data_IF_199043133326
#
_entry.id   IF_199043133326
#
_cell.length_a   1.000
_cell.length_b   1.000
_cell.length_c   1.000
_cell.angle_alpha   90.00
_cell.angle_beta   90.00
_cell.angle_gamma   90.00
#
_symmetry.space_group_name_H-M   'P 1'
#
loop_
_entity.id
_entity.type
_entity.pdbx_description
1 polymer ?
#
# COMPACT_ATOMS: atom_id res chain seq x y z
N UNK A 1 18.30 -69.58 -49.46
CA UNK A 1 17.37 -69.26 -48.59
C UNK A 1 18.24 -68.17 -48.26
N UNK A 2 17.72 -67.27 -48.25
CA UNK A 2 18.65 -66.11 -47.78
C UNK A 2 17.84 -65.17 -46.50
N UNK A 3 18.60 -65.01 -44.93
CA UNK A 3 17.56 -64.66 -44.26
C UNK A 3 17.69 -62.79 -43.97
N UNK A 4 16.78 -62.58 -43.88
CA UNK A 4 16.74 -60.85 -43.92
C UNK A 4 16.88 -60.60 -42.16
N UNK A 5 17.92 -60.30 -41.80
CA UNK A 5 17.84 -59.47 -40.43
C UNK A 5 17.14 -58.30 -40.31
N UNK A 6 16.18 -57.78 -39.33
CA UNK A 6 15.90 -56.34 -39.81
C UNK A 6 16.23 -56.10 -38.64
N UNK A 7 16.90 -54.46 -38.82
CA UNK A 7 17.35 -53.20 -37.82
C UNK A 7 16.37 -52.90 -36.40
N UNK A 8 16.15 -53.53 -35.19
CA UNK A 8 15.37 -52.87 -34.15
C UNK A 8 15.78 -51.59 -34.10
N UNK A 9 15.21 -50.13 -34.65
CA UNK A 9 16.12 -49.23 -34.21
C UNK A 9 15.37 -49.11 -32.85
N UNK A 10 15.71 -48.90 -31.23
CA UNK A 10 15.21 -48.78 -30.38
C UNK A 10 15.37 -46.89 -30.17
N UNK A 11 14.07 -46.39 -30.56
CA UNK A 11 13.38 -45.29 -30.20
C UNK A 11 13.79 -44.75 -28.60
N UNK A 12 15.18 -43.96 -27.81
CA UNK A 12 15.33 -43.73 -26.53
C UNK A 12 14.47 -42.32 -26.45
N UNK A 13 13.33 -42.45 -26.14
CA UNK A 13 12.16 -41.15 -25.67
C UNK A 13 13.13 -40.51 -24.59
N UNK A 14 13.90 -39.75 -24.70
CA UNK A 14 14.35 -38.73 -23.52
C UNK A 14 13.43 -37.69 -22.32
N UNK A 15 12.71 -37.92 -22.13
CA UNK A 15 12.02 -37.25 -21.34
C UNK A 15 13.03 -35.62 -20.41
N UNK A 16 12.36 -35.29 -21.34
CA UNK A 16 13.52 -33.86 -20.71
C UNK A 16 11.95 -33.38 -19.98
N UNK A 17 12.00 -33.76 -18.10
CA UNK A 17 11.83 -33.12 -17.32
C UNK A 17 12.18 -31.89 -17.35
N UNK A 18 11.06 -30.87 -17.82
CA UNK A 18 11.07 -29.38 -17.13
C UNK A 18 10.38 -29.54 -15.44
N UNK A 19 11.40 -29.21 -15.04
CA UNK A 19 11.17 -28.80 -13.39
C UNK A 19 10.80 -27.00 -13.48
N UNK A 20 9.46 -27.13 -13.36
CA UNK A 20 9.21 -25.77 -13.03
C UNK A 20 10.41 -25.02 -11.80
N UNK A 21 10.74 -24.39 -12.33
CA UNK A 21 11.91 -23.78 -10.93
C UNK A 21 10.41 -23.07 -11.06
N UNK A 22 10.55 -23.05 -9.95
CA UNK A 22 9.86 -21.76 -9.45
C UNK A 22 9.98 -20.00 -9.51
N UNK A 23 9.58 -19.04 -9.40
CA UNK A 23 10.35 -18.24 -9.54
C UNK A 23 11.31 -17.50 -8.26
N UNK A 24 12.57 -17.07 -8.64
CA UNK A 24 13.63 -17.12 -7.46
C UNK A 24 14.01 -15.84 -8.02
N UNK A 25 14.41 -15.20 -6.54
CA UNK A 25 14.53 -13.80 -6.57
C UNK A 25 15.35 -13.69 -5.81
N UNK A 26 16.72 -12.42 -5.81
CA UNK A 26 17.90 -12.69 -4.98
C UNK A 26 17.08 -12.32 -2.84
N UNK A 27 18.07 -13.27 -2.38
CA UNK A 27 17.76 -13.26 -0.72
C UNK A 27 17.67 -11.55 -0.16
N UNK A 28 16.66 -11.27 0.61
CA UNK A 28 16.97 -10.03 0.96
C UNK A 28 17.19 -10.65 2.85
N UNK A 29 18.39 -10.59 3.32
CA UNK A 29 18.87 -10.99 4.56
C UNK A 29 19.28 -9.91 5.43
N UNK A 30 19.15 -8.76 4.82
CA UNK A 30 19.31 -7.56 6.14
C UNK A 30 17.88 -7.46 6.61
N UNK A 31 18.63 -7.57 8.29
CA UNK A 31 17.78 -7.40 9.19
C UNK A 31 16.94 -6.30 10.08
N UNK A 32 18.26 -4.88 9.22
CA UNK A 32 17.18 -3.75 9.24
C UNK A 32 16.06 -3.18 8.82
N UNK A 33 15.47 -1.81 9.04
CA UNK A 33 14.03 -1.10 8.82
C UNK A 33 14.59 -1.25 7.30
N UNK A 34 13.71 -1.76 6.33
CA UNK A 34 13.63 -1.51 5.16
C UNK A 34 12.46 -0.96 4.49
N UNK A 35 12.47 0.35 3.11
CA UNK A 35 11.61 0.59 2.58
C UNK A 35 11.33 -0.25 1.41
N UNK A 36 10.52 -0.83 0.99
CA UNK A 36 10.49 -1.50 0.14
C UNK A 36 9.26 -0.62 -0.79
N UNK A 37 9.31 -0.37 -2.01
CA UNK A 37 8.28 0.14 -3.20
C UNK A 37 7.96 -0.90 -3.72
N UNK A 38 6.51 -0.54 -4.57
CA UNK A 38 6.13 -1.55 -5.72
C UNK A 38 6.24 -0.37 -6.67
N UNK A 39 6.85 -0.73 -7.69
CA UNK A 39 7.00 0.19 -8.73
C UNK A 39 6.21 -0.32 -10.23
N UNK A 40 5.57 0.59 -10.39
CA UNK A 40 4.16 0.26 -11.48
C UNK A 40 4.70 0.24 -12.92
N UNK A 41 5.90 1.19 -13.13
CA UNK A 41 6.16 1.60 -14.52
C UNK A 41 6.85 0.67 -14.96
N UNK A 42 8.00 -0.12 -14.59
CA UNK A 42 8.68 -1.77 -14.66
C UNK A 42 8.26 -2.50 -14.14
N UNK A 43 7.31 -2.63 -13.25
CA UNK A 43 6.66 -3.85 -12.91
C UNK A 43 8.04 -4.93 -12.05
N UNK A 44 8.63 -3.48 -11.03
CA UNK A 44 9.59 -4.02 -10.00
C UNK A 44 9.28 -3.57 -8.76
N UNK A 45 9.88 -4.68 -7.95
CA UNK A 45 9.94 -4.22 -5.69
C UNK A 45 11.28 -3.80 -5.72
N UNK A 46 11.62 -2.61 -5.38
CA UNK A 46 12.52 -2.37 -4.83
C UNK A 46 13.00 -2.35 -3.24
N UNK A 47 13.87 -3.09 -2.90
CA UNK A 47 14.34 -3.08 -1.17
C UNK A 47 15.83 -1.91 -0.70
N UNK A 48 14.97 -0.91 0.31
CA UNK A 48 16.14 0.48 0.59
C UNK A 48 16.39 -0.40 2.09
N UNK A 49 17.72 0.29 2.32
CA UNK A 49 18.13 -0.28 3.64
C UNK A 49 17.86 1.37 4.41
N UNK A 50 17.11 2.06 4.97
CA UNK A 50 17.09 2.92 5.05
C UNK A 50 17.85 3.55 6.49
N UNK A 51 18.40 2.84 7.26
CA UNK A 51 19.97 3.19 8.49
C UNK A 51 21.11 3.37 6.96
N UNK A 52 21.07 2.51 6.10
CA UNK A 52 22.38 3.12 5.12
C UNK A 52 22.31 3.60 4.15
N UNK A 53 21.06 4.35 3.56
CA UNK A 53 20.44 5.26 2.65
C UNK A 53 20.58 4.65 1.43
N UNK A 54 20.64 3.69 1.17
CA UNK A 54 20.88 2.82 -0.35
C UNK A 54 19.86 1.40 -0.55
N UNK A 55 19.61 1.62 -1.70
CA UNK A 55 18.73 0.33 -2.28
C UNK A 55 19.69 -0.75 -2.26
N UNK A 56 19.50 -1.86 -1.85
CA UNK A 56 19.84 -3.31 -1.48
C UNK A 56 19.90 -3.94 -2.71
N UNK A 57 18.42 -4.50 -3.30
CA UNK A 57 18.21 -5.01 -4.14
C UNK A 57 16.53 -4.55 -5.05
N UNK A 58 16.35 -5.24 -5.99
CA UNK A 58 15.24 -5.03 -6.68
C UNK A 58 15.24 -6.57 -7.37
N UNK A 59 14.10 -6.64 -7.21
CA UNK A 59 12.81 -8.33 -8.15
C UNK A 59 12.19 -7.53 -9.19
N UNK A 60 12.32 -7.97 -10.20
CA UNK A 60 11.43 -7.98 -11.29
C UNK A 60 10.14 -9.10 -10.77
N UNK A 61 8.96 -8.78 -11.28
CA UNK A 61 7.43 -9.39 -10.99
C UNK A 61 7.29 -9.40 -12.70
N UNK A 62 6.27 -10.56 -12.39
CA UNK A 62 5.87 -11.51 -14.02
C UNK A 62 4.47 -10.95 -13.68
N UNK A 63 3.46 -10.52 -12.49
CA UNK A 63 2.09 -9.90 -12.10
C UNK A 63 2.16 -7.96 -12.23
N UNK A 64 1.13 -8.02 -12.54
CA UNK A 64 1.14 -6.22 -12.38
C UNK A 64 0.66 -5.68 -10.62
N UNK A 65 1.72 -6.21 -9.69
CA UNK A 65 1.37 -5.77 -8.15
C UNK A 65 1.00 -4.52 -8.18
N UNK A 66 0.21 -3.63 -7.47
CA UNK A 66 -0.24 -2.12 -7.34
C UNK A 66 0.16 -2.22 -5.79
N UNK A 67 0.58 -2.83 -5.08
CA UNK A 67 0.40 -2.28 -3.64
C UNK A 67 1.19 -4.26 -3.21
N UNK A 68 1.41 -3.77 -1.53
CA UNK A 68 1.34 -4.73 -0.39
C UNK A 68 1.98 -4.52 0.93
N UNK A 69 2.16 -5.45 1.69
CA UNK A 69 2.32 -4.92 3.28
C UNK A 69 3.24 -6.02 3.43
N UNK A 70 4.48 -5.85 4.44
CA UNK A 70 5.20 -6.61 5.60
C UNK A 70 4.38 -7.38 6.55
N UNK A 71 4.75 -9.00 6.33
CA UNK A 71 3.27 -9.45 7.04
C UNK A 71 4.08 -9.71 8.76
N UNK A 72 3.66 -9.54 9.36
CA UNK A 72 4.17 -9.73 10.73
C UNK A 72 5.57 -10.40 11.67
N UNK A 73 5.71 -11.01 10.89
CA UNK A 73 6.67 -12.17 10.91
C UNK A 73 7.73 -11.83 10.53
N UNK A 74 7.98 -10.66 9.79
CA UNK A 74 8.75 -9.64 9.19
C UNK A 74 10.12 -10.59 8.39
N UNK A 75 9.59 -11.54 7.83
CA UNK A 75 9.74 -11.75 6.13
C UNK A 75 9.56 -12.39 5.95
N UNK A 76 8.39 -12.31 5.35
CA UNK A 76 7.14 -12.64 4.69
C UNK A 76 6.57 -11.04 3.66
N UNK A 77 6.58 -10.98 2.57
CA UNK A 77 5.95 -9.75 1.94
C UNK A 77 4.81 -10.20 1.00
N UNK A 78 3.78 -9.32 1.58
CA UNK A 78 2.69 -9.87 0.82
C UNK A 78 1.87 -8.72 -0.65
N UNK A 79 2.02 -9.27 -1.78
CA UNK A 79 1.52 -8.32 -2.99
C UNK A 79 0.42 -9.18 -3.42
N UNK A 80 -0.36 -7.69 -3.99
CA UNK A 80 -1.86 -7.47 -4.57
C UNK A 80 -1.89 -6.84 -5.82
N UNK A 81 -2.80 -6.66 -6.28
CA UNK A 81 -2.60 -6.46 -7.42
C UNK A 81 -4.41 -5.53 -8.15
N UNK A 82 -4.93 -4.95 -8.75
CA UNK A 82 -6.29 -4.95 -9.50
C UNK A 82 -6.24 -5.28 -10.55
N UNK A 83 -5.48 -5.65 -11.03
CA UNK A 83 -5.33 -6.94 -12.61
C UNK A 83 -5.39 -8.28 -12.39
N UNK A 84 -4.38 -8.39 -10.76
CA UNK A 84 -3.78 -9.85 -10.76
C UNK A 84 -5.01 -10.30 -9.85
N UNK A 85 -5.06 -12.14 -10.13
CA UNK A 85 -5.70 -12.83 -9.70
C UNK A 85 -6.20 -13.71 -8.70
N UNK A 86 -4.52 -13.24 -8.31
CA UNK A 86 -4.25 -13.58 -6.81
C UNK A 86 -3.61 -12.73 -6.02
N UNK A 87 -3.61 -13.02 -4.72
CA UNK A 87 -2.44 -12.32 -3.77
C UNK A 87 -1.39 -13.47 -3.41
N UNK A 88 -0.38 -12.97 -3.56
CA UNK A 88 0.91 -13.83 -3.46
C UNK A 88 1.59 -13.40 -2.21
N UNK A 89 2.20 -14.03 -1.57
CA UNK A 89 3.19 -14.36 -0.50
C UNK A 89 4.77 -14.54 -0.49
N UNK A 90 5.54 -13.91 -0.94
CA UNK A 90 6.86 -14.06 -0.35
C UNK A 90 8.07 -14.78 0.54
N UNK A 91 8.61 -15.39 0.85
CA UNK A 91 10.06 -15.06 1.60
C UNK A 91 10.70 -14.12 1.28
N UNK A 92 11.18 -13.29 2.04
CA UNK A 92 12.13 -12.35 1.54
C UNK A 92 13.66 -12.87 1.97
N UNK A 93 13.69 -13.90 2.64
CA UNK A 93 15.00 -14.67 3.03
C UNK A 93 14.79 -15.82 2.18
N UNK A 94 14.14 -16.50 1.59
CA UNK A 94 14.36 -17.37 0.99
C UNK A 94 14.47 -16.75 -0.68
N UNK A 95 13.73 -15.98 -0.90
CA UNK A 95 13.66 -15.07 -2.23
C UNK A 95 12.99 -15.82 -3.14
N UNK A 96 11.42 -16.48 -2.62
CA UNK A 96 10.63 -17.35 -3.49
C UNK A 96 8.93 -16.86 -3.07
N UNK A 97 8.25 -17.10 -3.73
CA UNK A 97 6.76 -17.12 -3.49
C UNK A 97 6.69 -18.75 -2.79
N UNK A 98 6.14 -18.35 -1.59
CA UNK A 98 5.67 -19.57 -0.74
C UNK A 98 4.27 -19.71 -1.07
N UNK A 99 3.39 -18.50 -0.97
CA UNK A 99 1.74 -18.95 -1.11
C UNK A 99 1.51 -17.94 -1.96
N UNK A 100 -0.13 -18.44 -2.87
CA UNK A 100 -0.81 -17.66 -3.54
C UNK A 100 -2.01 -17.83 -3.40
N UNK A 101 -3.11 -16.72 -2.99
CA UNK A 101 -4.21 -17.29 -2.56
C UNK A 101 -5.54 -16.37 -3.87
N UNK A 102 -5.89 -17.61 -4.08
CA UNK A 102 -6.77 -16.95 -5.64
C UNK A 102 -8.52 -16.05 -4.61
N UNK A 103 -7.57 -15.12 -5.64
CA UNK A 103 -9.13 -13.58 -4.76
C UNK A 103 -9.83 -13.27 -5.78
N UNK A 104 -9.29 -13.78 -7.19
CA UNK A 104 -9.73 -12.76 -8.82
C UNK A 104 -9.25 -11.61 -8.81
N UNK A 105 -9.59 -10.84 -10.01
CA UNK A 105 -9.17 -9.62 -10.01
C UNK A 105 -10.08 -8.48 -8.95
N UNK A 106 -9.54 -7.29 -8.73
CA UNK A 106 -10.07 -6.36 -8.09
C UNK A 106 -9.65 -5.63 -6.60
N UNK A 107 -8.73 -6.71 -5.93
CA UNK A 107 -7.94 -5.67 -4.73
C UNK A 107 -7.17 -4.94 -4.79
N UNK A 108 -7.37 -3.69 -4.43
CA UNK A 108 -6.85 -2.45 -4.98
C UNK A 108 -6.57 -1.74 -3.85
N UNK A 109 -6.41 -1.71 -2.18
CA UNK A 109 -5.40 -1.72 -1.29
C UNK A 109 -5.71 -3.04 0.26
N UNK A 110 -4.87 -2.62 1.10
CA UNK A 110 -4.56 -3.99 2.09
C UNK A 110 -3.87 -3.71 3.19
N UNK A 111 -4.66 -4.17 4.02
CA UNK A 111 -4.27 -3.40 5.82
C UNK A 111 -3.92 -4.72 6.53
N UNK A 112 -2.78 -4.94 7.49
CA UNK A 112 -2.80 -5.83 8.35
C UNK A 112 -3.48 -5.26 9.82
N UNK A 113 -4.23 -5.78 9.91
CA UNK A 113 -5.52 -4.96 11.00
C UNK A 113 -4.58 -4.98 12.23
N UNK A 114 -4.95 -3.73 13.55
CA UNK A 114 -3.97 -3.81 14.69
C UNK A 114 -3.85 -4.97 15.53
N UNK A 115 -4.91 -5.78 15.67
CA UNK A 115 -5.18 -7.46 16.23
C UNK A 115 -3.79 -8.04 15.36
N UNK A 116 -3.07 -7.74 14.64
CA UNK A 116 -1.78 -8.61 14.07
C UNK A 116 -2.37 -9.77 13.55
N UNK A 117 -3.49 -10.43 13.08
CA UNK A 117 -3.98 -11.79 13.06
C UNK A 117 -5.08 -11.67 11.95
N UNK A 118 -5.33 -10.72 11.55
CA UNK A 118 -6.19 -10.67 10.28
C UNK A 118 -5.40 -9.34 9.18
N UNK A 119 -5.98 -9.75 7.84
CA UNK A 119 -5.95 -8.64 6.77
C UNK A 119 -7.21 -8.17 6.52
N UNK A 120 -7.55 -6.98 6.13
CA UNK A 120 -8.64 -6.36 5.28
C UNK A 120 -8.21 -6.07 4.33
N UNK A 121 -8.93 -6.12 2.50
CA UNK A 121 -8.40 -5.54 1.68
C UNK A 121 -9.59 -5.15 0.83
N UNK A 122 -10.22 -3.90 0.41
CA UNK A 122 -10.42 -3.43 -0.30
C UNK A 122 -10.79 -3.75 -1.81
N UNK A 123 -11.95 -4.86 -2.21
CA UNK A 123 -11.79 -4.85 -3.05
C UNK A 123 -13.04 -4.36 -4.46
N UNK A 124 -12.11 -3.83 -5.18
CA UNK A 124 -13.25 -2.87 -5.62
C UNK A 124 -14.14 -3.47 -7.11
N UNK A 125 -13.97 -4.82 -7.68
CA UNK A 125 -14.86 -5.10 -8.40
C UNK A 125 -15.81 -5.79 -7.69
N UNK A 126 -15.95 -6.21 -6.54
CA UNK A 126 -16.99 -6.65 -5.67
C UNK A 126 -17.71 -5.67 -4.64
N UNK A 127 -16.65 -4.61 -4.56
CA UNK A 127 -17.54 -3.19 -3.88
C UNK A 127 -17.33 -3.37 -2.52
N UNK A 128 -16.91 -4.88 -2.09
CA UNK A 128 -16.48 -4.75 -0.93
C UNK A 128 -14.80 -5.27 -0.03
N UNK A 129 -14.91 -5.17 1.32
CA UNK A 129 -14.18 -5.61 2.06
C UNK A 129 -13.67 -6.33 2.38
N UNK A 130 -13.19 -7.64 2.29
CA UNK A 130 -12.23 -8.91 2.15
C UNK A 130 -11.61 -9.19 3.44
N UNK A 131 -12.19 -9.67 4.45
CA UNK A 131 -10.87 -10.10 5.95
C UNK A 131 -10.42 -11.43 5.39
N UNK A 132 -9.55 -11.56 5.35
CA UNK A 132 -8.62 -12.93 5.96
C UNK A 132 -7.91 -13.08 7.13
N UNK A 133 -7.16 -13.95 7.48
CA UNK A 133 -6.31 -14.87 8.36
C UNK A 133 -5.35 -14.64 7.35
N UNK A 134 -4.23 -14.38 8.65
CA UNK A 134 -2.55 -13.95 7.61
C UNK A 134 -2.03 -15.50 7.13
N UNK A 135 -2.65 -16.18 6.92
CA UNK A 135 -2.33 -17.73 6.17
C UNK A 135 -3.11 -17.93 5.07
N UNK A 136 -4.01 -17.04 4.54
CA UNK A 136 -4.88 -16.81 3.20
C UNK A 136 -6.04 -17.14 3.20
N UNK A 137 -6.54 -18.09 4.20
CA UNK A 137 -8.09 -17.96 4.76
C UNK A 137 -9.28 -16.72 4.40
N UNK A 138 -10.07 -16.65 3.98
CA UNK A 138 -10.92 -15.78 3.64
C UNK A 138 -11.96 -16.29 4.50
N UNK A 139 -12.36 -14.81 5.71
CA UNK A 139 -13.23 -14.87 7.01
C UNK A 139 -14.90 -14.38 6.71
N UNK A 140 -14.60 -13.07 5.96
CA UNK A 140 -15.85 -12.65 5.99
C UNK A 140 -15.61 -11.92 4.50
N UNK A 141 -17.03 -11.71 3.69
CA UNK A 141 -16.74 -9.95 2.77
C UNK A 141 -18.40 -9.70 3.21
N UNK A 142 -17.84 -7.85 3.60
CA UNK A 142 -18.75 -6.92 3.78
C UNK A 142 -18.82 -6.27 2.80
N UNK A 143 -20.31 -6.13 2.12
CA UNK A 143 -20.73 -5.22 0.96
C UNK A 143 -20.47 -3.73 1.51
N UNK A 144 -19.94 -2.92 1.16
CA UNK A 144 -19.98 -1.37 0.86
C UNK A 144 -19.73 -0.65 -0.14
N UNK A 145 -19.98 0.65 -0.37
CA UNK A 145 -20.03 1.65 -1.21
C UNK A 145 -19.04 1.67 -2.19
N UNK A 146 -19.48 1.88 -3.85
CA UNK A 146 -18.63 1.44 -5.37
C UNK A 146 -17.65 2.17 -4.56
N UNK A 147 -16.19 1.01 -5.15
CA UNK A 147 -15.02 1.92 -5.39
C UNK A 147 -14.13 1.77 -4.25
N UNK A 148 -14.25 0.99 -2.91
CA UNK A 148 -13.24 1.07 -1.80
C UNK A 148 -11.54 0.97 -2.28
N UNK A 149 -11.26 2.14 -1.37
CA UNK A 149 -9.71 2.09 -2.14
C UNK A 149 -8.79 2.25 -0.60
N UNK A 150 -9.34 3.36 0.20
CA UNK A 150 -8.71 3.66 1.74
C UNK A 150 -8.86 3.17 2.97
N UNK A 151 -8.42 2.46 3.84
CA UNK A 151 -8.87 1.96 4.80
C UNK A 151 -8.26 2.81 6.00
N UNK A 152 -9.09 3.27 6.87
CA UNK A 152 -8.80 3.72 7.92
C UNK A 152 -9.20 2.89 9.61
N UNK A 153 -8.42 2.53 10.08
CA UNK A 153 -8.99 1.74 11.32
C UNK A 153 -8.27 2.29 12.77
N UNK A 154 -9.40 2.38 13.81
CA UNK A 154 -9.38 2.74 15.19
C UNK A 154 -8.46 2.33 15.37
N UNK A 155 -7.85 2.97 16.95
CA UNK A 155 -6.18 2.96 17.55
C UNK A 155 -6.75 1.75 18.43
N UNK A 156 -8.41 1.13 18.35
CA UNK A 156 -8.97 -0.02 19.24
C UNK A 156 -9.10 -1.33 18.48
N UNK A 157 -8.98 -1.19 17.29
CA UNK A 157 -9.38 -2.17 16.19
C UNK A 157 -10.97 -2.76 15.95
N UNK A 158 -11.57 -1.94 16.10
CA UNK A 158 -13.00 -1.88 16.27
C UNK A 158 -13.99 -1.76 15.13
N UNK A 159 -13.45 -0.63 14.66
CA UNK A 159 -14.16 -0.24 13.73
C UNK A 159 -12.96 0.22 12.09
N UNK A 160 -13.36 -0.24 11.01
CA UNK A 160 -12.67 0.32 9.85
C UNK A 160 -13.49 1.12 9.28
N UNK A 161 -12.69 2.67 8.91
CA UNK A 161 -13.27 3.44 7.78
C UNK A 161 -12.92 3.23 6.17
N UNK A 162 -13.70 3.20 5.71
CA UNK A 162 -13.59 3.00 4.08
C UNK A 162 -14.05 4.44 3.30
N UNK A 163 -12.97 5.00 2.53
CA UNK A 163 -13.46 5.78 2.11
C UNK A 163 -13.26 5.20 0.29
N UNK A 164 -14.46 5.45 -0.19
CA UNK A 164 -15.21 4.72 -1.58
C UNK A 164 -14.83 5.70 -2.57
N UNK A 165 -13.60 5.84 -3.36
CA UNK A 165 -13.57 6.27 -4.73
C UNK A 165 -14.23 7.48 -5.74
N UNK A 166 -15.33 6.07 -6.18
CA UNK A 166 -16.37 5.94 -7.17
C UNK A 166 -17.87 6.65 -6.43
N UNK A 167 -18.11 6.64 -5.30
CA UNK A 167 -19.51 6.52 -4.57
C UNK A 167 -19.23 7.70 -4.24
N UNK A 168 -18.80 8.47 -3.35
CA UNK A 168 -18.34 9.52 -2.68
C UNK A 168 -18.85 9.53 -1.78
N UNK A 169 -18.42 8.59 -0.98
CA UNK A 169 -18.82 8.01 0.44
C UNK A 169 -18.13 7.59 1.04
N UNK A 170 -18.19 7.35 2.47
CA UNK A 170 -17.30 6.63 3.59
C UNK A 170 -17.95 5.63 4.19
N UNK A 171 -17.82 4.71 4.09
CA UNK A 171 -18.85 3.75 4.92
C UNK A 171 -17.71 3.08 6.20
N UNK A 172 -18.45 2.86 7.37
CA UNK A 172 -17.95 2.47 8.47
C UNK A 172 -18.26 0.73 8.81
N UNK A 173 -17.52 -0.09 9.05
CA UNK A 173 -17.60 -1.55 9.30
C UNK A 173 -16.91 -1.57 10.68
N UNK A 174 -17.96 -2.74 11.46
CA UNK A 174 -17.41 -3.14 12.47
C UNK A 174 -16.57 -4.04 12.02
N UNK A 175 -15.15 -4.33 12.87
CA UNK A 175 -14.68 -5.61 12.30
C UNK A 175 -14.56 -6.76 13.25
N UNK A 176 -14.89 -6.83 14.55
CA UNK A 176 -15.29 -7.65 14.96
C UNK A 176 -16.52 -8.67 14.54
N UNK A 177 -17.73 -8.06 14.10
CA UNK A 177 -18.84 -8.78 13.84
C UNK A 177 -18.76 -8.71 12.24
N UNK A 178 -17.99 -8.35 11.82
CA UNK A 178 -17.71 -7.92 10.36
C UNK A 178 -19.27 -7.61 9.31
N UNK A 179 -19.91 -6.39 10.01
CA UNK A 179 -20.72 -5.86 9.44
C UNK A 179 -20.33 -4.63 9.05
N UNK A 180 -21.30 -3.96 7.68
CA UNK A 180 -21.61 -2.20 7.53
C UNK A 180 -22.18 -2.24 9.17
N UNK A 181 -21.80 -0.75 9.72
CA UNK A 181 -22.65 -0.05 10.71
C UNK A 181 -22.99 0.89 10.41
N UNK A 182 -22.20 1.56 9.59
CA UNK A 182 -22.47 3.24 9.31
C UNK A 182 -22.26 3.66 7.80
N UNK A 183 -21.94 4.56 7.79
CA UNK A 183 -21.55 6.04 6.61
C UNK A 183 -22.16 7.04 6.42
N UNK A 184 -21.25 8.02 5.61
CA UNK A 184 -22.07 9.34 5.59
C UNK A 184 -21.30 9.76 3.91
N UNK A 185 -21.84 10.53 3.34
CA UNK A 185 -21.47 11.54 2.21
C UNK A 185 -20.25 12.22 2.37
N UNK A 186 -18.92 12.26 1.52
CA UNK A 186 -18.16 12.90 1.45
C UNK A 186 -17.79 13.55 0.00
N UNK A 187 -16.96 14.47 -0.29
CA UNK A 187 -16.88 14.86 -1.30
C UNK A 187 -16.26 14.15 -2.47
N UNK A 188 -16.59 14.72 -4.10
CA UNK A 188 -15.65 14.08 -5.20
C UNK A 188 -15.03 13.42 -4.63
N UNK A 189 -14.14 12.46 -5.38
CA UNK A 189 -12.61 11.66 -5.85
C UNK A 189 -11.75 11.79 -4.88
N UNK A 190 -12.53 11.42 -3.64
CA UNK A 190 -11.60 11.20 -2.23
C UNK A 190 -10.69 10.05 -2.71
N UNK A 191 -9.43 10.23 -1.71
CA UNK A 191 -8.50 9.23 -2.16
C UNK A 191 -7.61 9.02 -0.72
N UNK A 192 -7.20 10.13 -0.11
CA UNK A 192 -6.65 10.15 1.34
C UNK A 192 -7.42 10.63 2.50
N UNK A 193 -6.98 9.95 3.57
CA UNK A 193 -7.39 10.19 4.77
C UNK A 193 -6.84 9.87 5.79
N UNK A 194 -6.94 10.29 6.94
CA UNK A 194 -6.41 10.25 8.61
C UNK A 194 -7.60 10.34 9.20
N UNK A 195 -7.51 9.25 10.23
CA UNK A 195 -8.90 9.62 11.26
C UNK A 195 -8.27 9.97 12.67
N UNK A 196 -8.76 11.34 13.47
CA UNK A 196 -8.18 11.91 14.13
C UNK A 196 -9.28 11.20 15.42
N UNK A 197 -9.05 10.31 16.16
CA UNK A 197 -10.15 9.80 17.00
C UNK A 197 -10.19 11.10 18.26
N UNK A 198 -9.03 11.15 18.68
CA UNK A 198 -9.05 12.28 19.85
C UNK A 198 -9.61 13.55 19.73
N UNK A 199 -10.00 14.03 19.06
CA UNK A 199 -10.78 15.24 18.12
C UNK A 199 -12.22 14.87 17.10
N UNK A 200 -12.29 13.68 17.30
CA UNK A 200 -14.04 13.48 16.67
C UNK A 200 -13.85 13.38 15.34
N UNK A 201 -12.92 13.08 14.66
CA UNK A 201 -12.00 14.30 12.68
C UNK A 201 -11.99 13.10 12.06
N UNK A 202 -12.64 12.89 10.65
CA UNK A 202 -12.06 12.56 9.46
C UNK A 202 -11.83 13.40 9.03
N UNK A 203 -10.00 13.23 8.45
CA UNK A 203 -9.62 14.48 7.41
C UNK A 203 -9.71 13.69 6.04
N UNK A 204 -9.79 14.46 5.21
CA UNK A 204 -10.29 13.77 3.64
C UNK A 204 -9.33 14.63 2.34
N UNK A 205 -8.25 14.30 1.37
CA UNK A 205 -8.22 14.91 0.78
C UNK A 205 -8.75 13.82 -0.23
N UNK A 206 -8.14 14.29 -1.81
CA UNK A 206 -8.42 13.71 -3.28
C UNK A 206 -7.81 14.29 -4.13
N UNK A 207 -8.45 13.85 -5.58
CA UNK A 207 -7.55 14.44 -6.72
C UNK A 207 -8.80 16.07 -6.71
N UNK A 208 -10.00 15.75 -6.72
CA UNK A 208 -11.05 16.56 -6.98
C UNK A 208 -11.47 16.14 -8.32
N UNK A 209 -12.52 16.92 -9.13
CA UNK A 209 -13.72 16.19 -9.94
C UNK A 209 -13.58 16.80 -11.42
N UNK A 210 -13.74 16.06 -12.52
CA UNK A 210 -13.42 16.50 -13.91
C UNK A 210 -12.61 17.49 -14.01
N UNK A 211 -12.34 19.08 -14.18
CA UNK A 211 -11.09 19.63 -14.44
C UNK A 211 -11.25 20.84 -13.39
N UNK A 212 -11.64 20.50 -12.19
CA UNK A 212 -11.83 21.37 -10.93
C UNK A 212 -10.64 20.09 -9.74
N UNK A 213 -9.34 20.52 -9.92
CA UNK A 213 -8.82 20.05 -9.11
C UNK A 213 -8.92 20.42 -7.10
N UNK A 214 -8.77 19.42 -6.92
CA UNK A 214 -8.47 19.37 -5.02
C UNK A 214 -7.56 20.47 -4.83
N UNK A 215 -8.01 21.07 -3.65
CA UNK A 215 -7.00 22.08 -3.44
C UNK A 215 -7.14 22.37 -1.45
N UNK A 216 -8.53 21.86 -1.36
CA UNK A 216 -8.64 21.70 0.12
C UNK A 216 -8.45 20.12 0.82
N UNK A 217 -8.74 20.11 2.28
CA UNK A 217 -8.12 19.30 2.97
C UNK A 217 -10.08 19.29 3.56
N UNK A 218 -10.96 18.36 3.34
CA UNK A 218 -12.23 18.23 3.64
C UNK A 218 -12.11 17.45 5.32
N UNK A 219 -12.60 18.30 6.48
CA UNK A 219 -12.59 17.88 7.96
C UNK A 219 -14.15 17.66 8.17
N UNK A 220 -14.52 16.21 8.14
CA UNK A 220 -15.73 16.01 9.01
C UNK A 220 -15.67 15.03 10.13
N UNK A 221 -16.58 15.96 11.07
CA UNK A 221 -17.10 14.97 11.92
C UNK A 221 -17.12 13.81 12.24
N UNK A 222 -16.21 12.57 12.79
CA UNK A 222 -16.01 11.03 12.52
C UNK A 222 -17.66 10.29 12.77
N UNK A 223 -18.81 11.21 13.31
CA UNK A 223 -19.62 10.40 14.27
C UNK A 223 -21.10 10.79 12.92
N UNK A 224 -21.17 12.20 13.13
CA UNK A 224 -22.38 12.42 12.24
C UNK A 224 -22.29 12.59 10.83
N UNK A 225 -20.88 13.15 10.25
CA UNK A 225 -20.65 12.81 8.56
C UNK A 225 -20.36 13.94 8.57
N UNK A 226 -20.93 15.58 9.46
CA UNK A 226 -20.96 16.30 9.13
C UNK A 226 -19.82 17.13 8.94
N UNK A 227 -19.62 18.03 7.31
CA UNK A 227 -18.45 18.95 7.26
C UNK A 227 -18.35 19.81 8.34
N UNK A 228 -16.92 19.87 9.11
CA UNK A 228 -16.74 20.95 10.11
C UNK A 228 -16.11 22.32 9.41
N UNK A 229 -14.98 21.99 8.59
CA UNK A 229 -13.97 23.10 8.29
C UNK A 229 -13.42 22.59 6.71
N UNK A 230 -12.86 23.25 5.99
CA UNK A 230 -11.88 22.99 5.38
C UNK A 230 -10.73 23.44 5.44
N UNK A 231 -9.33 22.80 5.32
CA UNK A 231 -8.11 23.08 5.59
C UNK A 231 -7.41 23.10 3.73
N UNK A 232 -6.30 24.67 3.28
CA UNK A 232 -5.95 25.09 2.22
C UNK A 232 -4.82 23.85 2.02
N UNK A 233 -4.72 22.96 0.96
CA UNK A 233 -3.47 22.16 1.05
C UNK A 233 -3.44 21.97 -0.61
N UNK A 234 -3.48 23.20 -1.47
CA UNK A 234 -3.25 23.05 -2.93
C UNK A 234 -1.64 22.05 -3.23
N UNK A 235 -1.67 21.07 -4.17
CA UNK A 235 -2.96 20.59 -4.85
C UNK A 235 -2.94 19.18 -5.09
N UNK A 236 -4.30 18.66 -5.47
CA UNK A 236 -4.81 17.28 -4.80
C UNK A 236 -3.73 16.50 -3.36
N UNK A 237 -4.55 16.98 -2.34
CA UNK A 237 -4.05 16.78 -1.12
C UNK A 237 -4.33 14.99 -1.31
N UNK A 238 -3.59 13.64 -1.15
CA UNK A 238 -3.87 12.68 -1.04
C UNK A 238 -3.60 11.44 -0.08
N UNK A 239 -2.19 11.81 1.12
CA UNK A 239 -2.11 11.20 1.74
C UNK A 239 -1.40 11.62 3.26
N UNK A 240 -1.86 11.58 4.07
CA UNK A 240 -1.61 11.70 5.73
C UNK A 240 -1.12 11.25 6.42
N UNK A 241 -0.17 11.84 7.02
CA UNK A 241 0.32 11.23 8.43
C UNK A 241 0.50 12.10 9.41
N UNK A 242 -0.07 11.63 10.83
CA UNK A 242 0.21 11.87 12.28
C UNK A 242 1.25 11.42 12.88
N UNK A 243 1.93 12.99 13.28
CA UNK A 243 3.32 12.45 14.45
C UNK A 243 3.52 13.81 14.88
N UNK A 244 3.47 13.58 16.78
CA UNK A 244 4.26 13.99 17.88
C UNK A 244 3.34 15.95 17.29
N UNK A 245 2.18 15.41 17.41
CA UNK A 245 1.18 16.84 17.32
C UNK A 245 1.30 17.59 16.35
N UNK A 246 1.90 17.17 15.10
CA UNK A 246 2.26 17.50 13.56
C UNK A 246 1.21 16.72 12.65
N UNK A 247 0.45 17.25 11.51
CA UNK A 247 0.02 16.98 10.81
C UNK A 247 0.50 16.49 9.08
N UNK A 248 1.28 15.73 8.73
CA UNK A 248 2.28 15.73 7.64
C UNK A 248 1.04 15.31 6.22
N UNK A 249 0.37 16.21 5.05
CA UNK A 249 0.31 15.69 3.97
C UNK A 249 0.57 16.07 2.69
N UNK A 250 0.52 15.14 2.05
CA UNK A 250 1.69 14.80 0.52
C UNK A 250 0.11 15.56 -0.83
N UNK A 251 0.51 16.24 -1.00
CA UNK A 251 0.18 16.99 -2.05
C UNK A 251 0.81 17.09 -3.38
N UNK A 252 -0.03 15.72 -3.92
CA UNK A 252 0.64 15.12 -5.31
C UNK A 252 0.81 16.13 -6.52
N UNK A 253 -0.19 16.87 -6.64
CA UNK A 253 -0.32 17.65 -8.25
C UNK A 253 0.59 18.71 -7.88
N UNK A 254 1.04 19.38 -6.49
CA UNK A 254 1.92 20.22 -6.14
C UNK A 254 3.42 19.96 -6.28
N UNK A 255 3.54 18.08 -6.41
CA UNK A 255 5.06 18.04 -5.10
C UNK A 255 5.44 18.47 -4.43
N UNK A 256 4.33 18.43 -3.09
CA UNK A 256 4.76 19.18 -2.15
C UNK A 256 4.20 18.29 -0.49
N UNK A 257 5.11 18.34 0.22
CA UNK A 257 4.93 18.00 1.72
C UNK A 257 4.67 19.08 2.57
N UNK A 258 3.87 19.21 2.89
CA UNK A 258 2.96 20.11 4.06
C UNK A 258 3.30 19.98 5.22
N UNK A 259 3.47 20.20 6.67
CA UNK A 259 3.18 20.07 7.86
C UNK A 259 2.74 21.19 8.21
N UNK A 260 1.38 20.67 9.07
CA UNK A 260 0.54 21.60 9.91
C UNK A 260 0.67 21.14 11.46
N UNK A 261 -0.38 21.94 11.93
CA UNK A 261 -0.39 22.11 13.28
C UNK A 261 -1.61 20.81 13.53
N UNK A 262 -2.06 20.86 14.81
CA UNK A 262 -3.52 20.31 15.06
C UNK A 262 -4.98 21.30 14.20
N UNK A 263 -4.97 22.28 14.08
CA UNK A 263 -6.06 23.43 13.81
C UNK A 263 -5.86 23.17 12.20
N UNK A 264 -4.30 22.67 11.67
CA UNK A 264 -4.59 23.04 10.11
C UNK A 264 -3.79 24.30 9.18
N UNK A 265 -2.81 24.91 10.36
CA UNK A 265 -2.71 25.82 9.90
C UNK A 265 -1.34 25.07 9.13
N UNK A 266 -0.43 26.11 8.29
CA UNK A 266 1.11 25.51 7.85
C UNK A 266 1.77 25.92 8.61
N UNK A 267 2.57 25.10 9.70
CA UNK A 267 4.28 25.24 9.66
C UNK A 267 4.98 25.67 8.79
N UNK A 268 4.96 24.86 7.45
CA UNK A 268 5.86 24.37 6.69
C UNK A 268 5.42 23.74 5.80
N UNK A 269 6.23 23.77 4.23
CA UNK A 269 6.69 22.91 3.71
C UNK A 269 7.66 23.09 2.97
N UNK A 270 7.96 21.80 2.02
CA UNK A 270 8.69 21.27 0.90
C UNK A 270 8.72 20.93 -0.28
N UNK A 271 9.10 21.46 -1.39
CA UNK A 271 8.53 20.24 -2.58
C UNK A 271 9.38 19.50 -2.84
N UNK A 272 9.08 17.92 -3.07
CA UNK A 272 9.47 16.67 -2.91
C UNK A 272 9.62 15.98 -4.07
N UNK A 273 10.41 15.18 -4.59
CA UNK A 273 9.93 14.11 -5.84
C UNK A 273 9.28 14.92 -6.78
N UNK A 274 8.72 13.75 -7.66
CA UNK A 274 7.93 14.73 -8.57
C UNK A 274 6.51 13.41 -8.92
N UNK A 275 5.66 14.51 -8.77
CA UNK A 275 4.26 13.62 -8.88
C UNK A 275 4.05 12.47 -7.50
N UNK A 276 4.23 12.60 -6.59
CA UNK A 276 4.85 11.91 -5.32
C UNK A 276 2.91 11.16 -5.16
N UNK A 277 3.17 9.74 -4.67
CA UNK A 277 1.82 9.07 -4.68
C UNK A 277 1.69 8.42 -2.52
N UNK A 278 2.97 8.29 -2.21
CA UNK A 278 2.92 7.53 -0.93
C UNK A 278 3.46 8.08 0.19
N UNK A 279 3.43 8.10 1.03
CA UNK A 279 4.77 8.69 2.49
C UNK A 279 4.44 7.32 3.98
N UNK A 280 5.41 7.32 4.04
CA UNK A 280 5.57 6.63 5.70
C UNK A 280 6.26 7.34 6.74
N UNK A 281 5.67 7.22 7.94
CA UNK A 281 7.01 7.93 8.90
C UNK A 281 7.30 6.71 8.87
N UNK A 282 8.65 6.45 9.62
CA UNK A 282 9.30 5.70 10.45
C UNK A 282 10.32 6.73 11.03
N UNK A 283 10.64 6.41 12.69
CA UNK A 283 11.71 7.22 13.59
C UNK A 283 11.13 8.59 13.38
N UNK A 284 12.27 9.38 13.43
CA UNK A 284 11.78 10.90 13.46
C UNK A 284 11.81 11.34 11.75
N UNK A 285 11.62 10.53 10.99
CA UNK A 285 12.10 10.69 9.67
C UNK A 285 10.34 9.94 8.75
N UNK A 286 10.29 11.21 7.47
CA UNK A 286 9.04 10.88 6.77
C UNK A 286 9.80 10.47 5.82
N UNK A 287 9.18 9.29 5.11
CA UNK A 287 9.72 8.55 3.59
C UNK A 287 8.56 9.04 2.85
N UNK A 288 9.05 9.86 1.38
CA UNK A 288 7.90 9.92 0.72
C UNK A 288 8.24 9.30 -1.02
N UNK A 289 7.77 8.84 -1.97
CA UNK A 289 7.44 8.06 -2.93
C UNK A 289 7.68 8.81 -4.03
N UNK A 290 8.72 9.70 -4.49
CA UNK A 290 8.14 10.28 -5.81
C UNK A 290 8.04 9.44 -7.77
N UNK A 291 6.88 9.28 -7.58
CA UNK A 291 6.25 8.59 -8.74
C UNK A 291 7.08 8.87 -10.03
N UNK A 292 6.83 10.03 -10.36
CA UNK A 292 7.81 10.08 -11.75
C UNK A 292 9.31 10.75 -11.60
N UNK A 293 9.99 10.60 -10.62
CA UNK A 293 11.23 11.13 -10.45
C UNK A 293 11.94 9.47 -9.85
N UNK A 294 11.38 8.78 -9.75
CA UNK A 294 11.84 7.32 -9.39
C UNK A 294 12.33 6.95 -8.06
N UNK A 295 12.37 7.82 -6.91
CA UNK A 295 13.27 7.52 -5.92
C UNK A 295 12.03 7.74 -4.93
N UNK A 296 12.90 7.65 -3.19
CA UNK A 296 12.71 8.02 -2.40
C UNK A 296 13.39 8.82 -1.58
N UNK A 297 12.52 9.91 -0.95
CA UNK A 297 13.08 10.88 -0.19
C UNK A 297 12.64 10.42 0.93
N UNK A 298 14.16 11.13 2.28
CA UNK A 298 13.89 10.61 3.49
C UNK A 298 13.86 11.83 4.35
N UNK A 299 13.48 12.56 4.88
CA UNK A 299 12.66 13.95 5.47
C UNK A 299 12.50 13.79 6.63
N UNK A 300 13.72 14.62 7.31
CA UNK A 300 13.06 15.47 8.86
C UNK A 300 11.49 15.32 9.06
N UNK A 301 11.06 14.94 9.83
CA UNK A 301 9.77 15.50 10.81
C UNK A 301 9.76 16.74 10.88
N UNK A 302 10.97 16.80 11.90
CA UNK A 302 10.95 18.07 12.42
C UNK A 302 10.91 19.46 11.73
N UNK A 303 11.93 19.49 10.83
CA UNK A 303 12.22 20.38 9.73
C UNK A 303 12.18 20.58 8.82
N UNK A 304 11.06 19.75 8.48
CA UNK A 304 11.42 19.05 6.87
C UNK A 304 12.84 19.19 6.02
N UNK A 305 13.63 18.56 6.43
CA UNK A 305 14.83 18.56 5.88
C UNK A 305 15.20 17.49 4.83
N UNK A 306 15.32 17.58 3.58
CA UNK A 306 15.87 16.38 2.83
C UNK A 306 17.07 15.83 3.61
N UNK A 307 17.03 14.48 3.88
CA UNK A 307 18.32 14.20 4.67
C UNK A 307 19.16 13.23 3.32
N UNK A 308 18.37 12.57 2.48
CA UNK A 308 18.64 11.65 0.96
C UNK A 308 17.79 11.04 0.46
N UNK A 309 18.22 11.23 -1.02
CA UNK A 309 17.22 10.74 -2.11
C UNK A 309 17.91 9.39 -2.86
N UNK A 310 17.05 8.58 -2.57
CA UNK A 310 17.29 7.32 -3.12
C UNK A 310 16.68 6.78 -4.26
N UNK A 311 17.34 6.50 -5.14
CA UNK A 311 16.90 6.20 -6.57
C UNK A 311 16.33 4.47 -6.33
N UNK A 312 15.27 4.22 -7.10
CA UNK A 312 14.59 2.33 -6.65
C UNK A 312 13.89 2.50 -8.70
N UNK A 313 13.24 1.74 -8.61
CA UNK A 313 12.71 1.45 -10.00
C UNK A 313 11.64 2.34 -10.21
N UNK A 314 11.10 1.92 -11.59
CA UNK A 314 10.42 2.99 -12.31
C UNK A 314 8.80 3.13 -11.58
N UNK A 315 8.32 4.62 -11.55
CA UNK A 315 7.08 4.87 -11.04
C UNK A 315 6.94 3.82 -9.36
N UNK A 316 7.56 4.56 -8.54
CA UNK A 316 6.96 3.92 -6.79
C UNK A 316 5.90 4.08 -5.99
N UNK A 317 5.23 3.70 -5.95
CA UNK A 317 3.44 3.83 -6.41
C UNK A 317 2.99 3.98 -4.48
N UNK A 318 3.53 2.86 -3.97
CA UNK A 318 3.30 2.03 -2.57
C UNK A 318 4.50 1.99 -2.19
N UNK A 319 4.35 2.60 -0.90
CA UNK A 319 6.03 2.53 0.61
C UNK A 319 5.14 0.91 1.25
N UNK A 320 6.07 0.52 1.43
CA UNK A 320 6.08 -0.90 3.05
C UNK A 320 7.15 -0.84 3.59
N UNK A 321 6.47 -0.35 4.80
CA UNK A 321 7.61 -0.34 5.68
C UNK A 321 8.24 -2.00 6.36
N UNK A 322 8.62 -2.62 6.71
CA UNK A 322 9.13 -3.91 7.30
C UNK A 322 10.32 -3.16 8.58
N UNK A 323 9.70 -2.96 9.49
CA UNK A 323 11.04 -2.97 10.45
C UNK A 323 11.91 -3.65 10.92
N UNK A 324 12.52 -3.25 12.03
CA UNK A 324 13.81 -4.17 12.86
C UNK A 324 13.46 -5.47 12.93
N UNK A 325 13.57 -6.27 11.98
CA UNK A 325 13.67 -7.55 12.81
C UNK A 325 13.94 -7.84 13.96
N UNK A 326 13.10 -7.79 15.20
CA UNK A 326 13.99 -8.10 16.46
C UNK A 326 15.03 -9.65 16.63
N UNK A 327 16.20 -9.82 16.68
CA UNK A 327 17.02 -10.90 16.70
C UNK A 327 16.04 -11.71 18.10
N UNK A 328 16.06 -13.03 18.03
CA UNK A 328 15.39 -14.01 18.47
C UNK A 328 17.32 -13.90 19.94
#
# INVERSE_FOLDING_TARGET
MRSLTKPMVLFIFVLFLVACKGEQYPSILDQGALAITVNLKDQTISFVNIHKGEKIEEWQMDKPYVGGMAMPDGDHLLLYGKQADTIDLFSLREGKKTASWKTGAGIANGKVLENQEEIAFADQALNAIRFYTLDGKELARVKVDDGPLTLLEDSKGKFLYIISYQSNSLSIVDIFNKKKVGGFSIHSQATGGLLREDKGEIWIGGHGEGTETETDIHVYDASSGALVRTIPAPVMPINFAEKNDFIYVLSHGSSTLYKLDHAGVELGSIKIGANPFDMKILGENILVAGYDSNDIHLIKAENLQNVSTISVGKGPFQLILRERVSGE
#
